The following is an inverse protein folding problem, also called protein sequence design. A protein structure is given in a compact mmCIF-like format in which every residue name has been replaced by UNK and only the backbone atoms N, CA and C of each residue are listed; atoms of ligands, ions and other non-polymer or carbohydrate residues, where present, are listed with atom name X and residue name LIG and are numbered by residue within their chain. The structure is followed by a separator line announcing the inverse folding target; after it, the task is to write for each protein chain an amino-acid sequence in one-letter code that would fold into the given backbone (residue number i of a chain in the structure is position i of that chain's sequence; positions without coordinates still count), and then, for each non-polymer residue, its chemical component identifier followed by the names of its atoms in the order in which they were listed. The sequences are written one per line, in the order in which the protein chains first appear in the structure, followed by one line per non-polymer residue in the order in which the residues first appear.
data_IF_250981894844
#
_entry.id   IF_250981894844
#
_cell.length_a   1.000
_cell.length_b   1.000
_cell.length_c   1.000
_cell.angle_alpha   90.00
_cell.angle_beta   90.00
_cell.angle_gamma   90.00
#
_symmetry.space_group_name_H-M   'P 1'
#
loop_
_entity.id
_entity.type
_entity.pdbx_description
1 polymer ?
#
# COMPACT_ATOMS: atom_id res chain seq x y z
N UNK A 1 17.85 -7.31 9.41
CA UNK A 1 15.89 -8.02 9.33
C UNK A 1 14.79 -6.87 10.14
N UNK A 2 13.71 -7.51 9.67
CA UNK A 2 12.62 -5.95 10.79
C UNK A 2 12.52 -6.25 11.68
N UNK A 3 12.58 -7.48 12.39
CA UNK A 3 12.87 -7.16 14.03
C UNK A 3 13.49 -6.41 14.38
N UNK A 4 15.10 -5.67 14.31
CA UNK A 4 16.17 -5.46 14.73
C UNK A 4 15.45 -3.95 14.13
N UNK A 5 14.93 -3.43 13.26
CA UNK A 5 14.72 -2.26 13.02
C UNK A 5 13.70 -1.96 14.20
N UNK A 6 12.63 -2.63 14.40
CA UNK A 6 11.76 -2.42 15.56
C UNK A 6 12.12 -2.22 16.74
N UNK A 7 13.51 -3.05 16.91
CA UNK A 7 13.93 -2.95 18.42
C UNK A 7 14.55 -1.86 18.62
N UNK A 8 15.27 -1.26 17.39
CA UNK A 8 16.57 -0.47 17.63
C UNK A 8 15.27 0.94 18.06
N UNK A 9 14.55 1.18 16.73
CA UNK A 9 13.60 2.61 16.73
C UNK A 9 12.83 2.51 17.92
N UNK A 10 12.00 1.52 18.33
CA UNK A 10 10.71 1.05 18.99
C UNK A 10 11.21 0.78 20.44
N UNK A 11 12.32 -0.41 20.16
CA UNK A 11 12.12 -0.87 21.52
C UNK A 11 11.01 -1.73 22.17
N UNK A 12 11.12 -1.06 23.57
CA UNK A 12 9.79 -1.98 24.21
C UNK A 12 8.84 -1.53 24.10
N UNK A 13 8.42 -0.04 23.84
CA UNK A 13 7.46 0.79 23.48
C UNK A 13 6.43 0.08 22.75
N UNK A 14 5.31 0.83 22.97
CA UNK A 14 3.94 0.02 22.07
C UNK A 14 4.28 0.76 20.81
N UNK A 15 4.13 0.20 19.69
CA UNK A 15 4.55 0.48 18.25
C UNK A 15 3.24 1.78 17.77
N UNK A 16 3.50 2.74 17.18
CA UNK A 16 2.13 3.62 16.54
C UNK A 16 2.64 3.74 15.94
N UNK A 17 1.14 4.51 14.71
CA UNK A 17 1.57 5.05 13.16
C UNK A 17 2.30 5.84 13.13
N UNK A 18 2.69 7.11 14.17
CA UNK A 18 3.69 7.82 13.99
C UNK A 18 5.37 7.62 13.92
N UNK A 19 5.52 6.51 14.61
CA UNK A 19 6.50 6.01 14.46
C UNK A 19 7.29 5.32 12.50
N UNK A 20 5.84 5.08 11.99
CA UNK A 20 6.38 4.66 10.85
C UNK A 20 7.55 5.03 9.93
N UNK A 21 7.46 6.41 9.94
CA UNK A 21 8.14 7.72 9.08
C UNK A 21 9.89 7.00 9.54
N UNK A 22 10.06 6.30 11.17
CA UNK A 22 11.39 6.02 11.74
C UNK A 22 11.65 4.43 11.52
N UNK A 23 10.69 3.50 10.87
CA UNK A 23 10.97 2.39 10.20
C UNK A 23 10.63 2.25 8.60
N UNK A 24 11.93 2.69 7.67
CA UNK A 24 11.19 2.75 6.63
C UNK A 24 11.82 1.27 6.00
N UNK A 25 12.34 0.14 6.79
CA UNK A 25 12.80 -0.95 6.39
C UNK A 25 11.21 -2.26 6.27
N UNK A 26 10.59 -1.83 7.21
CA UNK A 26 9.76 -2.57 7.86
C UNK A 26 8.75 -2.03 7.33
N UNK A 27 8.25 -0.69 6.62
CA UNK A 27 7.51 0.06 6.33
C UNK A 27 7.30 -0.49 4.23
N UNK A 28 8.34 -0.53 3.93
CA UNK A 28 8.68 -1.15 2.93
C UNK A 28 8.45 -2.63 2.46
N UNK A 29 8.67 -3.75 3.83
CA UNK A 29 8.31 -5.22 3.62
C UNK A 29 7.12 -5.20 3.40
N UNK A 30 5.93 -4.45 3.97
CA UNK A 30 4.89 -4.40 3.95
C UNK A 30 4.42 -3.77 2.83
N UNK A 31 5.04 -3.37 1.84
CA UNK A 31 4.58 -2.42 0.62
C UNK A 31 4.58 -3.60 -0.09
N UNK A 32 6.03 -4.69 -0.01
CA UNK A 32 6.26 -5.29 -0.91
C UNK A 32 5.33 -6.49 -0.78
N UNK A 33 4.85 -6.82 0.79
CA UNK A 33 3.65 -7.89 0.66
C UNK A 33 2.87 -8.11 -0.05
N UNK A 34 2.20 -6.56 0.30
CA UNK A 34 1.23 -6.04 -0.18
C UNK A 34 0.88 -6.22 -2.15
N UNK A 35 2.20 -5.63 -2.72
CA UNK A 35 2.77 -6.19 -3.91
C UNK A 35 2.52 -7.26 -4.74
N UNK A 36 3.03 -7.93 -3.55
CA UNK A 36 2.70 -9.88 -3.75
C UNK A 36 1.62 -10.67 -3.61
N UNK A 37 0.88 -10.04 -2.22
CA UNK A 37 0.13 -10.81 -2.35
C UNK A 37 -1.65 -10.29 -2.85
N UNK A 38 -1.48 -9.47 -3.75
CA UNK A 38 -2.23 -8.88 -4.56
C UNK A 38 -3.89 -9.49 -3.78
N UNK A 39 -4.04 -8.82 -2.86
CA UNK A 39 -5.22 -9.45 -1.92
C UNK A 39 -6.55 -9.68 -2.99
N UNK A 40 -6.98 -8.29 -4.32
CA UNK A 40 -7.77 -8.04 -5.22
C UNK A 40 -7.18 -8.43 -6.53
N UNK A 41 -6.88 -9.06 -7.21
CA UNK A 41 -6.22 -9.20 -8.46
C UNK A 41 -6.54 -8.18 -9.43
N UNK A 42 -8.12 -7.83 -9.47
CA UNK A 42 -9.02 -6.96 -10.78
C UNK A 42 -9.74 -5.85 -9.93
N UNK A 43 -9.11 -5.50 -8.58
CA UNK A 43 -9.71 -4.65 -7.44
C UNK A 43 -11.38 -4.73 -7.67
N UNK A 44 -12.16 -3.88 -7.24
CA UNK A 44 -13.50 -3.79 -7.29
C UNK A 44 -13.81 -3.15 -8.86
N UNK A 45 -15.23 -3.67 -9.41
CA UNK A 45 -15.31 -3.03 -10.38
C UNK A 45 -16.22 -2.04 -10.87
N UNK A 46 -15.61 -1.37 -11.17
CA UNK A 46 -15.76 0.31 -11.77
C UNK A 46 -16.78 0.44 -12.75
N UNK A 47 -17.27 1.52 -12.55
CA UNK A 47 -17.83 2.00 -14.58
C UNK A 47 -17.25 3.70 -14.26
N UNK A 48 -17.76 4.16 -15.85
CA UNK A 48 -17.92 5.46 -15.83
C UNK A 48 -18.58 6.43 -14.93
N UNK A 49 -18.06 7.69 -14.59
CA UNK A 49 -19.65 8.41 -14.30
C UNK A 49 -20.38 9.31 -15.23
N UNK A 50 -19.28 9.27 -16.22
CA UNK A 50 -19.62 10.18 -17.36
C UNK A 50 -19.09 9.68 -18.66
N UNK A 51 -19.49 9.47 -19.64
CA UNK A 51 -18.61 9.51 -21.31
C UNK A 51 -17.24 10.35 -20.91
N UNK A 52 -16.38 9.57 -21.65
CA UNK A 52 -14.93 10.08 -21.28
C UNK A 52 -14.15 9.13 -22.44
N UNK A 53 -12.84 9.67 -23.10
CA UNK A 53 -11.70 9.48 -24.06
C UNK A 53 -10.78 9.24 -23.35
N UNK A 54 -10.18 7.75 -22.67
CA UNK A 54 -9.41 6.81 -22.53
C UNK A 54 -8.02 6.73 -23.41
N UNK A 55 -6.83 7.56 -23.64
CA UNK A 55 -5.88 6.38 -24.51
C UNK A 55 -6.39 6.14 -26.10
N UNK A 56 -7.39 7.66 -26.30
CA UNK A 56 -7.99 7.14 -27.69
C UNK A 56 -9.32 6.54 -28.08
N UNK A 57 -10.00 5.13 -26.58
CA UNK A 57 -10.97 4.93 -26.55
C UNK A 57 -11.86 5.71 -25.99
N UNK A 58 -13.34 5.59 -26.58
CA UNK A 58 -14.31 5.84 -26.31
C UNK A 58 -15.27 5.16 -24.77
N UNK A 59 -15.32 5.62 -23.90
CA UNK A 59 -15.99 4.66 -22.76
C UNK A 59 -17.19 5.58 -22.33
N UNK A 60 -18.53 4.88 -22.16
CA UNK A 60 -19.82 5.50 -22.04
C UNK A 60 -19.62 5.46 -21.07
N UNK A 61 -21.24 6.22 -20.39
CA UNK A 61 -21.37 6.23 -18.79
C UNK A 61 -22.00 4.77 -18.26
#
# INVERSE_FOLDING_TARGET
NVQNEIEKVIGQSRPQTEHRKSIPYTDAVIHEIQRFGNIIPMNLPHATAQDVTLRGYFLPK
#
